data_IF_811526376660
#
_entry.id   IF_811526376660
#
_cell.length_a   1.000
_cell.length_b   1.000
_cell.length_c   1.000
_cell.angle_alpha   90.00
_cell.angle_beta   90.00
_cell.angle_gamma   90.00
#
_symmetry.space_group_name_H-M   'P 1'
#
loop_
_entity.id
_entity.type
_entity.pdbx_description
1 polymer ?
#
# COMPACT_ATOMS: atom_id res chain seq x y z
N UNK A 1 29.25 -9.05 -39.31
CA UNK A 1 28.29 -9.91 -38.79
C UNK A 1 27.91 -10.05 -37.26
N UNK A 2 27.13 -9.56 -36.20
CA UNK A 2 26.50 -10.27 -34.96
C UNK A 2 26.36 -11.60 -35.94
N UNK A 3 27.06 -12.50 -35.10
CA UNK A 3 26.56 -14.13 -35.24
C UNK A 3 25.35 -14.55 -35.52
N UNK A 4 24.54 -14.99 -36.32
CA UNK A 4 22.90 -15.37 -35.77
C UNK A 4 22.69 -15.82 -34.74
N UNK A 5 23.44 -16.61 -33.65
CA UNK A 5 23.73 -17.08 -32.74
C UNK A 5 23.31 -16.22 -31.55
N UNK A 6 23.96 -14.89 -31.38
CA UNK A 6 24.05 -14.20 -30.21
C UNK A 6 22.73 -13.39 -30.61
N UNK A 7 21.56 -13.02 -31.48
CA UNK A 7 20.81 -12.58 -31.99
C UNK A 7 19.58 -13.07 -31.24
N UNK A 8 19.83 -14.58 -31.45
CA UNK A 8 18.67 -15.67 -31.34
C UNK A 8 18.67 -16.23 -29.78
N UNK A 9 19.90 -15.72 -28.89
CA UNK A 9 19.89 -15.63 -27.45
C UNK A 9 19.27 -14.75 -27.00
N UNK A 10 19.52 -13.47 -27.48
CA UNK A 10 18.31 -12.03 -26.82
C UNK A 10 17.10 -12.38 -27.50
N UNK A 11 16.91 -13.27 -28.31
CA UNK A 11 15.14 -13.29 -29.04
C UNK A 11 14.36 -14.46 -27.67
N UNK A 12 15.43 -15.39 -27.72
CA UNK A 12 15.02 -16.07 -26.67
C UNK A 12 14.94 -15.26 -25.04
N UNK A 13 15.21 -14.93 -24.89
CA UNK A 13 15.57 -14.58 -23.56
C UNK A 13 14.05 -13.41 -23.12
N UNK A 14 14.52 -12.28 -24.59
CA UNK A 14 12.92 -11.38 -24.43
C UNK A 14 11.64 -12.33 -24.50
N UNK A 15 11.63 -13.20 -25.23
CA UNK A 15 10.05 -14.38 -25.63
C UNK A 15 10.15 -14.93 -23.71
N UNK A 16 11.10 -15.66 -23.09
CA UNK A 16 11.15 -15.91 -21.76
C UNK A 16 10.76 -15.09 -20.65
N UNK A 17 11.18 -13.66 -21.04
CA UNK A 17 10.13 -12.27 -20.37
C UNK A 17 9.07 -12.32 -20.11
N UNK A 18 8.53 -12.11 -21.67
CA UNK A 18 7.44 -12.13 -21.60
C UNK A 18 6.23 -12.93 -21.35
N UNK A 19 6.62 -14.50 -21.45
CA UNK A 19 6.17 -15.50 -20.94
C UNK A 19 6.30 -15.93 -19.93
N UNK A 20 7.04 -15.24 -18.77
CA UNK A 20 7.19 -15.54 -17.08
C UNK A 20 6.35 -14.69 -16.73
N UNK A 21 6.41 -13.00 -17.61
CA UNK A 21 5.63 -12.33 -16.75
C UNK A 21 3.98 -12.52 -17.11
N UNK A 22 3.46 -13.35 -17.97
CA UNK A 22 2.47 -13.99 -18.57
C UNK A 22 2.19 -14.52 -17.56
N UNK A 23 3.00 -15.86 -16.82
CA UNK A 23 2.74 -16.08 -15.75
C UNK A 23 2.55 -15.81 -14.35
N UNK A 24 3.35 -14.58 -13.93
CA UNK A 24 3.24 -14.00 -12.81
C UNK A 24 1.89 -13.09 -12.90
N UNK A 25 1.30 -12.45 -13.95
CA UNK A 25 -0.05 -11.67 -14.07
C UNK A 25 -1.06 -12.99 -14.07
N UNK A 26 -0.90 -13.97 -14.31
CA UNK A 26 -2.11 -15.10 -14.09
C UNK A 26 -2.03 -15.98 -12.89
N UNK A 27 -0.87 -15.57 -12.03
CA UNK A 27 -0.81 -15.85 -10.70
C UNK A 27 -1.57 -14.83 -9.75
N UNK A 28 -1.52 -13.51 -10.16
CA UNK A 28 -1.68 -12.08 -9.48
C UNK A 28 -3.22 -11.98 -9.61
N UNK A 29 -3.71 -12.42 -10.47
CA UNK A 29 -5.15 -12.60 -12.02
C UNK A 29 -5.88 -13.63 -10.63
N UNK A 30 -5.52 -14.85 -10.55
CA UNK A 30 -5.87 -16.23 -10.13
C UNK A 30 -6.58 -16.79 -11.48
N UNK A 31 -6.29 -16.16 -13.09
CA UNK A 31 -6.86 -16.68 -13.93
C UNK A 31 -5.85 -16.39 -15.05
N UNK A 32 -5.82 -17.19 -16.01
CA UNK A 32 -5.10 -17.59 -17.27
C UNK A 32 -5.91 -16.98 -18.19
N UNK A 33 -7.14 -16.29 -18.40
CA UNK A 33 -8.07 -15.75 -19.01
C UNK A 33 -7.96 -14.33 -18.94
N UNK A 34 -7.89 -14.11 -17.73
CA UNK A 34 -7.51 -13.06 -17.60
C UNK A 34 -6.50 -12.03 -17.65
N UNK A 35 -5.55 -13.02 -17.46
CA UNK A 35 -3.63 -12.60 -17.81
C UNK A 35 -4.11 -12.36 -19.13
N UNK A 36 -4.53 -13.52 -20.05
CA UNK A 36 -4.65 -13.07 -21.54
C UNK A 36 -5.54 -11.97 -22.06
N UNK A 37 -6.55 -11.70 -21.78
CA UNK A 37 -7.79 -10.44 -21.55
C UNK A 37 -6.43 -9.14 -21.46
N UNK A 38 -5.78 -9.04 -20.04
CA UNK A 38 -4.91 -7.86 -19.94
C UNK A 38 -4.40 -7.75 -20.99
N UNK A 39 -3.34 -8.74 -21.70
CA UNK A 39 -2.05 -8.75 -22.50
C UNK A 39 -2.76 -8.01 -23.97
N UNK A 40 -4.02 -8.61 -24.17
CA UNK A 40 -4.62 -8.21 -25.82
C UNK A 40 -5.07 -7.21 -25.76
N UNK A 41 -5.57 -6.41 -24.19
CA UNK A 41 -6.72 -5.41 -23.88
C UNK A 41 -5.16 -3.81 -23.54
N UNK A 42 -4.13 -4.41 -23.20
CA UNK A 42 -3.06 -3.33 -22.62
C UNK A 42 -1.96 -4.05 -23.27
N UNK A 43 -1.70 -3.93 -24.74
CA UNK A 43 -0.49 -4.90 -25.24
C UNK A 43 0.69 -3.91 -24.82
N UNK A 44 0.52 -2.30 -25.07
CA UNK A 44 1.85 -1.69 -24.39
C UNK A 44 2.27 -1.70 -23.29
N UNK A 45 0.77 -1.96 -21.98
CA UNK A 45 1.53 -1.70 -20.64
C UNK A 45 2.12 -3.63 -20.02
N UNK A 46 1.78 -4.37 -20.83
CA UNK A 46 2.42 -5.48 -20.90
C UNK A 46 3.41 -6.20 -21.18
N UNK A 47 3.89 -5.06 -22.72
CA UNK A 47 4.53 -5.02 -23.43
C UNK A 47 6.24 -4.59 -22.50
N UNK A 48 5.84 -3.48 -21.32
CA UNK A 48 6.36 -2.72 -20.80
C UNK A 48 6.93 -3.34 -19.13
N UNK A 49 5.96 -4.02 -19.20
CA UNK A 49 6.54 -4.82 -17.77
C UNK A 49 7.21 -6.33 -18.20
N UNK A 50 7.22 -6.79 -19.39
CA UNK A 50 7.76 -7.52 -19.27
C UNK A 50 9.27 -7.06 -19.77
N UNK A 51 9.86 -6.00 -20.20
CA UNK A 51 10.64 -5.18 -20.52
C UNK A 51 11.42 -4.66 -19.40
N UNK A 52 10.74 -4.61 -18.26
CA UNK A 52 10.95 -4.19 -17.28
C UNK A 52 11.68 -5.74 -16.15
N UNK A 53 11.03 -6.72 -16.35
CA UNK A 53 11.62 -7.85 -16.03
C UNK A 53 12.79 -8.51 -16.94
N UNK A 54 13.15 -8.22 -18.03
CA UNK A 54 13.98 -8.56 -19.12
C UNK A 54 14.90 -7.71 -19.06
N UNK A 55 14.53 -6.21 -18.60
CA UNK A 55 15.69 -5.21 -18.07
C UNK A 55 16.76 -5.97 -16.62
N UNK A 56 15.96 -6.11 -15.79
CA UNK A 56 16.72 -7.07 -14.47
C UNK A 56 17.45 -8.00 -14.55
N UNK A 57 17.03 -8.53 -15.69
CA UNK A 57 17.84 -9.88 -15.84
C UNK A 57 18.75 -9.79 -16.21
N UNK A 58 18.91 -8.51 -17.22
CA UNK A 58 20.41 -8.25 -17.67
C UNK A 58 21.84 -8.47 -16.85
N UNK A 59 21.92 -8.34 -15.60
CA UNK A 59 22.50 -8.14 -14.55
C UNK A 59 23.16 -9.75 -14.20
N UNK A 60 22.36 -10.78 -15.48
CA UNK A 60 23.13 -11.94 -15.10
C UNK A 60 24.39 -12.01 -16.11
N UNK A 61 24.95 -11.09 -17.34
CA UNK A 61 25.48 -10.86 -17.90
C UNK A 61 27.25 -10.76 -17.21
N UNK A 62 26.85 -10.34 -16.23
CA UNK A 62 28.01 -9.57 -15.14
C UNK A 62 28.88 -11.15 -14.37
N UNK A 63 27.70 -12.32 -14.44
CA UNK A 63 28.53 -13.44 -13.78
C UNK A 63 29.10 -14.49 -14.64
N UNK A 64 30.00 -15.23 -14.07
CA UNK A 64 29.90 -16.64 -14.59
C UNK A 64 29.28 -17.37 -14.54
N UNK A 65 28.24 -17.63 -13.49
CA UNK A 65 27.27 -18.66 -13.25
C UNK A 65 26.03 -18.23 -13.82
N UNK A 66 26.14 -17.62 -14.86
CA UNK A 66 24.64 -17.39 -15.69
C UNK A 66 23.06 -18.12 -15.75
N UNK A 67 23.11 -19.55 -15.85
CA UNK A 67 22.19 -19.99 -15.64
C UNK A 67 21.43 -19.72 -13.57
N UNK A 68 22.17 -20.03 -13.01
CA UNK A 68 22.29 -19.59 -11.40
C UNK A 68 21.24 -17.92 -11.15
N UNK A 69 21.93 -17.34 -11.78
CA UNK A 69 21.75 -15.62 -11.78
C UNK A 69 20.41 -15.78 -12.54
N UNK A 70 20.00 -16.41 -13.84
CA UNK A 70 18.81 -16.61 -14.44
C UNK A 70 17.60 -16.72 -13.83
N UNK A 71 17.63 -17.79 -12.99
CA UNK A 71 16.77 -18.56 -12.04
C UNK A 71 16.38 -17.75 -10.92
N UNK A 72 18.17 -17.16 -10.24
CA UNK A 72 17.62 -16.26 -9.02
C UNK A 72 16.42 -14.74 -9.52
N UNK A 73 16.72 -14.68 -10.05
CA UNK A 73 15.94 -13.05 -10.73
C UNK A 73 14.23 -13.64 -11.54
N UNK A 74 14.66 -14.85 -11.84
CA UNK A 74 13.35 -15.32 -12.19
C UNK A 74 12.05 -15.52 -10.80
N UNK A 75 13.15 -16.58 -10.10
CA UNK A 75 12.74 -16.38 -8.99
C UNK A 75 11.97 -15.29 -7.93
N UNK A 76 12.95 -14.39 -8.03
CA UNK A 76 12.44 -13.34 -7.24
C UNK A 76 11.32 -12.84 -7.81
N UNK A 77 11.08 -12.41 -8.75
CA UNK A 77 9.66 -11.58 -9.61
C UNK A 77 8.69 -13.01 -9.46
N UNK A 78 8.73 -13.98 -9.48
CA UNK A 78 7.78 -15.89 -8.96
C UNK A 78 7.62 -15.27 -7.40
N UNK A 79 8.12 -14.91 -6.79
CA UNK A 79 7.92 -15.05 -5.50
C UNK A 79 6.97 -14.18 -5.16
N UNK A 80 7.44 -12.78 -5.60
CA UNK A 80 6.72 -11.77 -5.20
C UNK A 80 5.35 -11.41 -5.70
N UNK A 81 5.34 -12.38 -7.30
CA UNK A 81 3.96 -12.56 -7.59
C UNK A 81 2.81 -13.74 -6.97
N UNK A 82 3.84 -14.48 -6.54
CA UNK A 82 2.92 -15.70 -5.45
C UNK A 82 2.45 -14.67 -4.11
N UNK A 83 3.84 -13.96 -3.43
CA UNK A 83 2.98 -13.38 -2.44
C UNK A 83 1.96 -12.39 -2.98
N UNK A 84 1.77 -11.89 -3.83
CA UNK A 84 0.65 -11.10 -4.27
C UNK A 84 -0.54 -11.23 -4.29
N UNK A 85 -0.71 -12.77 -5.38
CA UNK A 85 -1.62 -13.68 -4.96
C UNK A 85 -2.32 -14.19 -4.15
N UNK A 86 -1.60 -14.55 -3.34
CA UNK A 86 -1.65 -15.22 -2.17
C UNK A 86 -2.76 -13.97 -1.32
N UNK A 87 -1.53 -12.78 -1.18
CA UNK A 87 -2.55 -11.44 -0.80
C UNK A 87 -3.86 -11.24 -0.63
N UNK A 88 -4.15 -11.44 -2.19
CA UNK A 88 -5.76 -11.24 -2.98
C UNK A 88 -6.56 -11.58 -3.05
N UNK A 89 -6.10 -13.35 -2.13
CA UNK A 89 -7.26 -14.31 -1.42
C UNK A 89 -7.75 -13.75 -0.81
N UNK A 90 -7.10 -12.58 0.12
CA UNK A 90 -7.48 -13.08 1.67
C UNK A 90 -7.81 -11.00 1.90
N UNK A 91 -7.38 -10.32 0.57
CA UNK A 91 -7.47 -8.63 0.90
C UNK A 91 -8.06 -8.21 -0.49
N UNK A 92 -8.24 -7.33 -0.69
CA UNK A 92 -8.53 -6.43 -1.41
C UNK A 92 -7.44 -5.76 -2.35
N UNK A 93 -6.59 -5.46 -1.26
CA UNK A 93 -5.00 -4.47 -1.38
C UNK A 93 -4.25 -5.29 -2.03
N UNK A 94 -3.34 -5.07 -3.14
CA UNK A 94 -2.81 -6.27 -3.58
C UNK A 94 -1.47 -5.38 -2.75
N UNK A 95 -0.25 -6.41 -2.62
CA UNK A 95 1.07 -6.49 -2.13
C UNK A 95 2.17 -4.95 -2.57
N UNK A 96 2.33 -4.11 -1.77
CA UNK A 96 2.45 -2.66 -2.03
C UNK A 96 4.12 -2.68 -1.08
N UNK A 97 4.73 -1.77 -1.64
CA UNK A 97 6.49 -1.42 -0.69
C UNK A 97 6.16 -1.17 0.54
N UNK A 98 5.15 -0.66 1.27
CA UNK A 98 4.97 -0.36 2.43
C UNK A 98 4.97 -1.40 3.29
N UNK A 99 3.79 -2.51 2.38
CA UNK A 99 4.36 -4.02 3.07
C UNK A 99 5.52 -4.67 3.31
N UNK A 100 6.66 -4.21 2.66
CA UNK A 100 7.84 -4.68 3.27
C UNK A 100 8.21 -4.26 4.54
N UNK A 101 7.98 -3.13 4.92
CA UNK A 101 8.12 -3.03 6.39
C UNK A 101 7.45 -3.70 7.63
N UNK A 102 6.17 -4.49 6.55
CA UNK A 102 5.40 -4.99 7.61
C UNK A 102 5.82 -6.46 7.92
N UNK A 103 6.84 -7.30 7.32
CA UNK A 103 7.21 -8.22 7.37
C UNK A 103 7.32 -8.86 8.66
N UNK A 104 7.73 -8.06 9.71
CA UNK A 104 8.15 -8.34 11.10
C UNK A 104 6.62 -8.84 11.69
N UNK A 105 5.87 -7.77 11.27
CA UNK A 105 4.34 -7.54 11.94
C UNK A 105 3.98 -8.99 11.60
N UNK A 106 3.90 -9.13 10.07
CA UNK A 106 3.27 -10.54 9.35
C UNK A 106 4.00 -11.58 9.74
N UNK A 107 4.81 -11.79 10.36
CA UNK A 107 5.45 -13.22 10.92
C UNK A 107 4.77 -13.18 12.40
N UNK A 108 4.33 -12.53 12.87
CA UNK A 108 3.92 -12.60 14.37
C UNK A 108 2.46 -12.56 14.66
N UNK A 109 1.76 -12.54 13.51
CA UNK A 109 0.44 -12.64 13.24
C UNK A 109 0.04 -14.30 12.14
N UNK A 110 1.36 -14.31 11.82
CA UNK A 110 1.08 -15.77 10.78
C UNK A 110 0.62 -17.02 10.98
N UNK A 111 0.48 -17.17 12.54
CA UNK A 111 -0.16 -18.33 13.00
C UNK A 111 -1.90 -18.32 12.94
N UNK A 112 -1.74 -16.66 13.03
CA UNK A 112 -3.62 -16.70 13.02
C UNK A 112 -4.21 -17.00 11.66
N UNK A 113 -3.48 -17.02 10.35
CA UNK A 113 -4.01 -17.36 9.22
C UNK A 113 -3.47 -18.26 8.07
N UNK A 114 -2.15 -19.43 9.01
CA UNK A 114 -1.73 -20.42 8.90
C UNK A 114 -1.57 -21.63 9.62
N UNK A 115 -2.55 -22.80 9.74
CA UNK A 115 -2.10 -23.67 10.79
C UNK A 115 -0.37 -24.14 10.80
N UNK A 116 -0.23 -24.45 11.98
CA UNK A 116 1.54 -24.64 12.26
C UNK A 116 2.13 -25.70 11.17
N UNK A 117 1.31 -26.60 11.06
CA UNK A 117 1.77 -27.63 9.48
C UNK A 117 1.96 -26.75 8.59
N UNK A 118 1.19 -25.43 8.66
CA UNK A 118 1.54 -25.08 6.92
C UNK A 118 2.74 -23.97 7.55
N UNK A 119 2.96 -23.63 8.11
CA UNK A 119 4.17 -22.67 8.95
C UNK A 119 5.18 -23.55 8.16
N UNK A 120 5.27 -24.81 9.01
CA UNK A 120 6.33 -25.62 8.60
C UNK A 120 6.52 -25.99 7.32
N UNK A 121 5.87 -26.45 6.54
CA UNK A 121 5.43 -26.72 5.18
C UNK A 121 6.47 -25.68 4.44
N UNK A 122 5.87 -24.35 4.74
CA UNK A 122 6.35 -23.52 4.22
C UNK A 122 8.26 -23.25 4.08
N UNK A 123 8.61 -23.16 5.64
CA UNK A 123 9.77 -23.56 6.13
C UNK A 123 10.46 -24.27 5.11
N UNK A 124 9.79 -25.73 5.49
CA UNK A 124 10.93 -26.59 4.06
C UNK A 124 10.96 -26.54 3.48
N UNK A 125 10.32 -26.28 1.90
CA UNK A 125 9.91 -25.76 0.56
C UNK A 125 10.97 -24.52 0.89
N UNK A 126 10.99 -23.52 1.66
CA UNK A 126 12.18 -22.79 1.65
C UNK A 126 13.36 -22.97 1.59
N UNK A 127 13.51 -23.98 2.58
CA UNK A 127 14.73 -24.74 2.87
C UNK A 127 15.56 -25.11 1.51
N UNK A 128 14.19 -26.44 1.09
CA UNK A 128 14.53 -26.93 -0.11
C UNK A 128 14.88 -26.15 -1.21
N UNK A 129 14.40 -24.67 -1.44
CA UNK A 129 14.33 -24.03 -2.62
C UNK A 129 15.85 -23.22 -2.42
N UNK A 130 16.77 -23.20 -0.90
CA UNK A 130 18.19 -22.32 -0.71
C UNK A 130 19.12 -23.77 -0.98
N UNK A 131 18.68 -24.59 -0.91
CA UNK A 131 19.43 -26.08 -0.97
C UNK A 131 19.88 -25.83 -2.26
N UNK A 132 18.94 -26.04 -3.04
CA UNK A 132 18.61 -26.25 -4.85
C UNK A 132 19.44 -25.16 -5.22
N UNK A 133 18.97 -23.87 -4.78
CA UNK A 133 19.89 -22.86 -5.30
C UNK A 133 21.44 -23.18 -4.77
N UNK A 134 21.86 -22.54 -4.32
CA UNK A 134 23.06 -23.45 -3.74
C UNK A 134 23.75 -24.35 -3.81
N UNK A 135 23.50 -25.65 -4.71
CA UNK A 135 24.12 -26.60 -5.21
C UNK A 135 24.00 -26.15 -6.74
N UNK A 136 22.81 -25.22 -7.41
CA UNK A 136 23.29 -24.56 -8.72
C UNK A 136 23.95 -23.88 -8.95
N UNK A 137 24.29 -23.14 -7.72
CA UNK A 137 25.37 -22.08 -7.50
C UNK A 137 27.02 -22.66 -7.28
N UNK A 138 27.18 -24.15 -7.20
CA UNK A 138 28.41 -24.67 -6.60
C UNK A 138 28.54 -25.62 -7.85
N UNK A 139 27.35 -26.07 -8.54
CA UNK A 139 27.94 -27.15 -9.70
C UNK A 139 26.99 -26.77 -10.65
N UNK A 140 26.71 -25.96 -10.92
CA UNK A 140 25.53 -25.51 -12.09
C UNK A 140 26.85 -24.84 -13.19
N UNK A 141 26.30 -24.90 -14.31
CA UNK A 141 26.97 -24.71 -15.27
C UNK A 141 27.62 -23.25 -15.10
N UNK A 142 28.99 -23.13 -15.71
CA UNK A 142 29.73 -21.86 -15.94
C UNK A 142 30.03 -21.29 -17.07
N UNK A 143 30.04 -19.92 -17.48
CA UNK A 143 30.16 -19.48 -18.77
C UNK A 143 32.13 -19.53 -18.61
N UNK A 144 31.95 -20.02 -19.97
CA UNK A 144 33.43 -20.41 -20.18
C UNK A 144 34.31 -19.37 -20.90
N UNK A 145 34.13 -18.44 -21.21
CA UNK A 145 34.90 -17.23 -22.05
C UNK A 145 35.03 -16.58 -21.24
N UNK A 146 36.05 -15.65 -21.23
CA UNK A 146 36.10 -13.93 -20.21
C UNK A 146 34.99 -13.16 -20.35
N UNK A 147 34.29 -12.84 -19.27
CA UNK A 147 33.66 -11.38 -18.78
C UNK A 147 34.23 -10.58 -19.67
N UNK A 148 33.42 -9.62 -20.29
CA UNK A 148 34.01 -8.58 -21.34
C UNK A 148 33.22 -7.51 -20.62
N UNK A 149 33.80 -6.80 -18.96
CA UNK A 149 33.02 -5.96 -18.47
C UNK A 149 32.87 -4.70 -18.97
N UNK A 150 34.00 -4.31 -19.85
CA UNK A 150 34.25 -2.89 -20.82
C UNK A 150 33.41 -2.87 -21.40
N UNK A 151 32.37 -3.75 -21.85
CA UNK A 151 31.21 -3.70 -22.56
C UNK A 151 29.80 -3.89 -22.40
N UNK A 152 29.88 -5.15 -21.74
CA UNK A 152 29.08 -5.39 -21.19
C UNK A 152 28.28 -4.27 -19.90
N UNK A 153 29.20 -3.81 -18.65
CA UNK A 153 28.83 -2.77 -18.18
C UNK A 153 28.14 -1.53 -18.60
N UNK A 154 28.96 -0.77 -19.73
CA UNK A 154 28.48 0.49 -20.81
C UNK A 154 26.99 -0.27 -21.44
N UNK A 155 26.49 -1.07 -21.42
CA UNK A 155 25.75 -1.93 -22.56
C UNK A 155 24.45 -2.27 -21.50
N UNK A 156 24.67 -2.58 -20.02
CA UNK A 156 23.56 -2.84 -19.28
C UNK A 156 22.98 -1.45 -18.96
N UNK A 157 23.91 -0.52 -18.55
CA UNK A 157 23.70 0.66 -18.48
C UNK A 157 22.91 1.69 -19.36
N UNK A 158 23.34 1.52 -20.68
CA UNK A 158 22.68 2.03 -21.68
C UNK A 158 20.91 1.23 -21.91
N UNK A 159 20.95 -0.23 -21.38
CA UNK A 159 19.77 -0.67 -21.58
C UNK A 159 18.76 -0.21 -20.20
N UNK A 160 19.40 -0.05 -19.40
CA UNK A 160 18.37 0.87 -17.58
C UNK A 160 18.47 2.31 -18.83
N UNK A 161 19.21 3.17 -19.15
CA UNK A 161 18.93 4.45 -19.16
C UNK A 161 17.62 4.18 -20.51
N UNK A 162 17.69 3.35 -21.11
CA UNK A 162 16.54 3.64 -22.34
C UNK A 162 15.00 3.01 -22.12
N UNK A 163 15.25 2.14 -20.98
CA UNK A 163 14.34 1.45 -20.27
C UNK A 163 13.59 2.76 -19.71
N UNK A 164 14.35 3.61 -18.39
CA UNK A 164 13.97 4.86 -17.79
C UNK A 164 13.44 5.99 -18.52
N UNK A 165 14.08 6.05 -19.79
CA UNK A 165 13.62 7.13 -20.68
C UNK A 165 12.39 6.76 -21.26
N UNK A 166 12.10 5.25 -21.61
CA UNK A 166 10.77 4.56 -22.36
C UNK A 166 9.86 4.71 -20.81
N UNK A 167 10.28 4.64 -19.44
CA UNK A 167 9.21 5.05 -18.59
C UNK A 167 8.72 6.52 -18.33
N UNK A 168 9.73 7.37 -18.30
CA UNK A 168 9.08 8.65 -18.88
C UNK A 168 8.39 9.22 -19.84
N UNK A 169 8.20 8.43 -21.28
CA UNK A 169 7.30 8.68 -22.36
C UNK A 169 6.29 8.42 -22.20
N UNK A 170 6.19 6.65 -21.14
CA UNK A 170 4.93 6.26 -21.16
C UNK A 170 4.28 6.98 -20.39
N UNK A 171 4.72 7.84 -19.23
CA UNK A 171 4.12 8.78 -18.08
C UNK A 171 3.52 9.82 -18.98
N UNK A 172 4.19 10.61 -20.24
CA UNK A 172 4.05 11.33 -20.54
C UNK A 172 2.42 10.87 -21.78
N UNK A 173 2.88 10.03 -22.10
CA UNK A 173 1.88 9.74 -23.27
C UNK A 173 0.79 9.13 -22.47
N UNK A 174 0.36 8.88 -21.03
CA UNK A 174 0.02 8.33 -20.73
C UNK A 174 -0.89 7.14 -20.55
N UNK A 175 0.11 6.35 -20.96
CA UNK A 175 -0.28 4.73 -20.59
C UNK A 175 0.43 3.85 -19.67
N UNK A 176 1.36 4.83 -19.43
CA UNK A 176 1.24 4.50 -17.21
C UNK A 176 0.93 5.77 -16.23
N UNK A 177 0.96 5.50 -15.19
CA UNK A 177 0.35 6.49 -14.66
C UNK A 177 1.36 6.60 -12.86
N UNK A 178 1.41 7.53 -12.44
CA UNK A 178 2.22 7.59 -11.23
C UNK A 178 1.64 8.07 -9.86
N UNK A 179 0.41 8.41 -10.10
CA UNK A 179 -0.79 8.57 -9.44
C UNK A 179 -1.48 7.45 -9.46
N UNK A 180 -1.90 7.00 -8.38
CA UNK A 180 -2.68 5.32 -8.36
C UNK A 180 -4.45 6.21 -7.10
N UNK A 181 -5.16 6.40 -7.73
CA UNK A 181 -6.74 6.75 -7.31
C UNK A 181 -7.08 5.98 -6.70
N UNK A 182 -6.89 4.43 -6.73
CA UNK A 182 -7.17 3.12 -6.19
C UNK A 182 -5.97 2.49 -6.51
N UNK A 183 -5.32 1.65 -5.48
CA UNK A 183 -4.24 0.63 -5.53
C UNK A 183 -4.77 -0.65 -6.64
N UNK A 184 -5.67 -1.36 -6.42
CA UNK A 184 -6.50 -1.97 -6.48
C UNK A 184 -6.03 -2.13 -7.88
N UNK A 185 -7.39 -1.29 -8.73
CA UNK A 185 -7.45 -1.34 -9.87
C UNK A 185 -5.84 -0.22 -11.00
N UNK A 186 -5.01 0.41 -10.43
CA UNK A 186 -3.70 0.49 -10.56
C UNK A 186 -3.23 -0.52 -10.67
N UNK A 187 -3.15 -1.77 -9.80
CA UNK A 187 -2.11 -3.45 -10.49
C UNK A 187 -3.19 -4.15 -11.45
N UNK A 188 -4.30 -4.03 -11.88
CA UNK A 188 -5.31 -4.21 -12.65
C UNK A 188 -4.88 -3.42 -13.69
N UNK A 189 -5.03 -2.07 -14.33
CA UNK A 189 -4.24 -1.10 -14.76
C UNK A 189 -3.16 -1.03 -15.50
N UNK A 190 -2.26 -1.08 -14.58
CA UNK A 190 -0.60 -0.94 -15.30
C UNK A 190 0.38 -2.44 -14.96
N UNK A 191 0.04 -3.23 -14.45
CA UNK A 191 0.37 -4.76 -13.67
C UNK A 191 1.49 -4.35 -12.54
N UNK A 192 1.43 -5.48 -11.90
CA UNK A 192 2.00 -5.92 -10.78
C UNK A 192 3.55 -5.40 -10.87
N UNK A 193 4.46 -5.54 -11.50
CA UNK A 193 5.71 -5.23 -11.44
C UNK A 193 6.07 -3.75 -11.70
N UNK A 194 5.47 -2.51 -12.51
CA UNK A 194 5.28 -1.12 -12.54
C UNK A 194 4.90 -0.96 -11.06
N UNK A 195 3.73 -1.62 -10.83
CA UNK A 195 2.97 -1.05 -9.73
C UNK A 195 3.92 -1.24 -8.19
N UNK A 196 4.72 -2.19 -7.97
CA UNK A 196 5.32 -2.60 -6.85
C UNK A 196 6.51 -1.50 -7.31
N UNK A 197 7.11 -1.77 -8.18
CA UNK A 197 8.63 -0.62 -8.31
C UNK A 197 8.10 1.08 -8.22
N UNK A 198 6.56 1.09 -8.65
CA UNK A 198 5.79 2.72 -7.93
C UNK A 198 6.08 2.64 -6.59
N UNK A 199 5.09 1.93 -5.82
CA UNK A 199 5.15 2.30 -4.40
C UNK A 199 6.44 1.74 -3.19
N UNK A 200 7.69 1.41 -4.07
CA UNK A 200 8.39 1.21 -3.57
C UNK A 200 9.39 3.00 -3.82
N UNK A 201 9.58 3.14 -5.03
CA UNK A 201 10.44 3.86 -5.10
C UNK A 201 9.58 5.58 -5.22
N UNK A 202 8.20 5.96 -4.98
CA UNK A 202 7.35 6.76 -4.94
C UNK A 202 7.21 7.12 -3.24
N UNK A 203 7.83 7.18 -2.92
CA UNK A 203 6.92 7.51 -1.29
C UNK A 203 7.49 9.10 -0.77
N UNK A 204 6.80 9.72 0.55
CA UNK A 204 6.81 10.85 0.54
C UNK A 204 6.08 11.41 0.19
N UNK A 205 6.13 12.66 0.55
CA UNK A 205 5.29 13.51 0.50
C UNK A 205 5.82 14.48 -1.14
N UNK A 206 5.41 15.11 -1.58
CA UNK A 206 5.00 15.78 -3.05
C UNK A 206 5.33 16.97 -3.03
N UNK A 207 6.49 17.63 -3.19
CA UNK A 207 6.61 19.22 -2.84
C UNK A 207 5.91 19.33 -4.32
N UNK A 208 4.68 20.82 -3.45
CA UNK A 208 4.39 21.69 -4.99
C UNK A 208 5.64 22.26 -5.86
N UNK A 209 4.50 22.54 -6.99
CA UNK A 209 5.82 23.08 -7.63
C UNK A 209 5.80 24.73 -7.10
N UNK A 210 4.95 25.02 -6.93
CA UNK A 210 5.01 26.86 -6.53
C UNK A 210 5.25 27.07 -5.19
N UNK A 211 6.01 25.85 -4.03
CA UNK A 211 6.20 25.75 -3.03
C UNK A 211 7.04 27.01 -2.55
N UNK A 212 7.03 27.94 -2.11
CA UNK A 212 8.39 28.97 -1.49
C UNK A 212 7.82 29.72 -0.37
N UNK A 213 9.02 30.64 0.26
CA UNK A 213 9.07 30.93 0.96
C UNK A 213 7.97 31.95 1.37
N UNK A 214 7.67 32.73 -0.29
CA UNK A 214 6.71 34.18 -0.71
C UNK A 214 5.38 33.81 -0.36
N UNK A 215 5.41 32.16 -0.60
CA UNK A 215 3.67 31.66 -1.09
C UNK A 215 3.44 31.48 0.54
N UNK A 216 4.06 30.68 0.86
CA UNK A 216 3.93 30.71 2.21
C UNK A 216 3.99 32.08 3.52
N UNK A 217 4.81 32.94 3.53
CA UNK A 217 4.06 34.24 3.62
C UNK A 217 2.72 35.02 3.34
N UNK A 218 2.47 34.20 2.15
CA UNK A 218 1.33 35.03 1.63
C UNK A 218 0.02 34.19 2.61
N UNK A 219 0.43 33.39 2.42
CA UNK A 219 -0.77 32.61 3.22
C UNK A 219 -1.16 32.87 4.75
N UNK A 220 0.10 33.01 5.46
CA UNK A 220 -0.12 33.44 6.71
C UNK A 220 -0.48 35.13 6.81
N UNK A 221 0.06 36.14 5.78
CA UNK A 221 -0.84 37.22 5.48
C UNK A 221 -2.43 37.42 5.62
N UNK A 222 -2.77 35.86 4.67
CA UNK A 222 -4.37 36.24 4.58
C UNK A 222 -4.98 35.73 6.25
N UNK A 223 -4.45 34.87 6.53
CA UNK A 223 -5.03 33.83 7.98
C UNK A 223 -5.09 34.79 8.91
N UNK A 224 -3.80 35.91 9.02
CA UNK A 224 -3.94 36.94 10.10
C UNK A 224 -4.80 37.97 9.63
N UNK A 225 -5.63 38.12 8.48
CA UNK A 225 -6.47 38.96 8.41
C UNK A 225 -8.30 38.37 8.73
N UNK A 226 -8.24 37.21 9.08
CA UNK A 226 -9.76 36.41 9.55
C UNK A 226 -10.27 36.99 10.65
N UNK A 227 -11.49 37.40 11.23
CA UNK A 227 -12.07 38.22 11.92
C UNK A 227 -11.72 37.04 13.73
N UNK A 228 -11.37 37.71 14.51
CA UNK A 228 -11.15 36.71 15.99
C UNK A 228 -12.73 36.67 16.19
N UNK A 229 -12.63 35.37 16.30
CA UNK A 229 -14.39 34.43 16.95
C UNK A 229 -14.23 35.09 18.36
N UNK A 230 -15.17 35.75 18.72
CA UNK A 230 -15.23 36.03 20.31
C UNK A 230 -15.50 34.58 21.07
N UNK A 231 -14.74 34.39 22.26
CA UNK A 231 -15.03 33.21 22.97
C UNK A 231 -16.46 32.86 23.44
N UNK A 232 -17.45 32.16 22.22
CA UNK A 232 -18.25 31.49 23.34
C UNK A 232 -17.74 30.43 23.92
N UNK A 233 -19.27 29.66 24.63
CA UNK A 233 -19.09 28.52 25.88
C UNK A 233 -18.34 27.60 24.30
N UNK A 234 -17.24 26.51 25.12
CA UNK A 234 -16.96 25.84 24.78
C UNK A 234 -16.99 24.67 24.97
N UNK A 235 -17.93 24.15 23.64
CA UNK A 235 -18.41 22.99 23.75
C UNK A 235 -17.54 21.16 23.35
N UNK A 236 -17.82 20.26 24.44
CA UNK A 236 -16.93 19.46 24.05
C UNK A 236 -17.37 18.90 22.40
N UNK A 237 -16.08 18.25 22.26
CA UNK A 237 -16.56 17.72 20.22
C UNK A 237 -16.01 16.17 20.27
N UNK A 238 -17.07 15.63 19.38
CA UNK A 238 -16.75 14.71 19.42
C UNK A 238 -16.44 13.91 18.22
N UNK A 239 -15.48 13.51 17.95
CA UNK A 239 -15.15 13.10 16.48
C UNK A 239 -15.71 11.44 16.68
N UNK A 240 -15.95 11.11 15.77
CA UNK A 240 -16.87 9.63 15.77
C UNK A 240 -16.72 9.04 13.86
N UNK A 241 -15.35 8.21 14.36
CA UNK A 241 -15.28 7.54 12.65
C UNK A 241 -15.67 6.25 12.74
N UNK A 242 -16.81 6.12 11.91
CA UNK A 242 -17.39 4.63 11.33
C UNK A 242 -16.81 3.92 10.30
N UNK A 243 -15.60 3.15 10.86
CA UNK A 243 -14.91 2.60 9.56
C UNK A 243 -15.35 1.88 8.54
N UNK A 244 -16.33 1.09 8.87
CA UNK A 244 -16.72 0.19 7.53
C UNK A 244 -18.35 0.68 7.26
N UNK A 245 -18.50 1.66 7.67
CA UNK A 245 -20.41 2.39 7.62
C UNK A 245 -20.49 2.56 6.66
N UNK A 246 -21.63 2.16 5.25
CA UNK A 246 -22.50 2.70 4.66
C UNK A 246 -23.97 2.56 4.26
N UNK A 247 -24.23 2.71 3.57
CA UNK A 247 -25.77 2.74 3.24
C UNK A 247 -26.33 1.39 2.42
N UNK A 248 -26.33 0.17 2.92
CA UNK A 248 -26.77 -0.95 1.95
C UNK A 248 -27.64 -0.53 0.76
N UNK A 249 -28.76 0.57 0.76
CA UNK A 249 -29.58 0.69 0.18
C UNK A 249 -29.07 1.24 -1.30
N UNK A 250 -28.16 1.34 -1.20
CA UNK A 250 -27.25 2.64 -2.29
C UNK A 250 -26.65 0.84 -3.04
N UNK A 251 -26.70 -0.40 -2.58
CA UNK A 251 -26.17 -1.65 -3.37
C UNK A 251 -27.20 -2.10 -4.56
N UNK A 252 -27.19 -1.88 -5.41
CA UNK A 252 -28.63 -2.13 -6.52
C UNK A 252 -28.91 -3.39 -6.40
N UNK A 253 -28.38 -4.38 -6.24
CA UNK A 253 -28.06 -6.14 -6.36
C UNK A 253 -28.91 -6.36 -4.74
N UNK A 254 -29.15 -5.65 -3.62
CA UNK A 254 -29.81 -5.72 -2.62
C UNK A 254 -31.26 -4.99 -2.44
N UNK A 255 -31.80 -6.57 -2.56
CA UNK A 255 -33.56 -6.03 -2.57
C UNK A 255 -33.64 -6.04 -0.53
N UNK A 256 -34.20 -4.89 -0.03
CA UNK A 256 -33.70 -4.85 1.86
C UNK A 256 -35.72 -4.37 1.98
N UNK A 257 -35.69 -5.64 3.05
CA UNK A 257 -37.61 -4.88 3.01
C UNK A 257 -37.69 -3.93 4.29
N UNK A 258 -36.90 -3.63 5.31
CA UNK A 258 -36.62 -2.64 6.20
C UNK A 258 -35.41 -1.50 6.06
N UNK A 259 -35.74 -0.75 6.78
CA UNK A 259 -34.34 0.56 6.33
C UNK A 259 -33.42 -0.03 7.58
N UNK A 260 -32.09 -0.37 7.47
CA UNK A 260 -31.12 -1.20 7.82
C UNK A 260 -31.07 0.13 9.14
N UNK A 261 -30.78 1.80 8.62
CA UNK A 261 -29.81 2.80 9.17
C UNK A 261 -30.78 3.68 9.64
N UNK A 262 -31.84 3.67 10.18
CA UNK A 262 -33.02 4.18 10.47
C UNK A 262 -32.72 5.76 11.24
N UNK A 263 -31.87 5.58 12.29
CA UNK A 263 -31.32 6.89 13.21
C UNK A 263 -29.65 7.59 11.93
N UNK A 264 -29.65 6.92 11.40
CA UNK A 264 -28.53 7.71 10.90
C UNK A 264 -29.21 8.37 9.76
N UNK A 265 -29.77 7.80 8.74
CA UNK A 265 -30.62 8.83 8.12
C UNK A 265 -31.21 9.79 8.55
N UNK A 266 -32.24 9.70 10.24
CA UNK A 266 -32.88 10.97 11.10
C UNK A 266 -31.74 12.03 11.15
N UNK A 267 -30.78 11.47 11.32
CA UNK A 267 -29.79 12.73 11.78
C UNK A 267 -29.29 13.43 10.49
N UNK A 268 -29.57 12.53 9.37
CA UNK A 268 -28.90 13.40 8.38
C UNK A 268 -29.89 14.39 7.82
N UNK A 269 -30.94 13.87 7.98
CA UNK A 269 -32.18 15.14 8.12
C UNK A 269 -32.15 16.39 8.42
N UNK A 270 -31.69 15.53 10.28
CA UNK A 270 -32.05 17.27 11.03
C UNK A 270 -31.07 17.56 11.21
N UNK A 271 -29.46 17.72 10.86
CA UNK A 271 -28.75 18.06 11.27
C UNK A 271 -27.97 18.39 9.64
N UNK A 272 -26.91 19.50 9.84
CA UNK A 272 -25.64 19.18 8.65
C UNK A 272 -25.04 18.36 8.37
N UNK A 273 -25.36 17.46 7.09
CA UNK A 273 -24.77 16.50 6.35
C UNK A 273 -24.04 16.61 5.32
N UNK A 274 -23.67 15.83 4.41
CA UNK A 274 -22.95 15.90 3.37
C UNK A 274 -21.98 14.55 3.12
N UNK A 275 -21.84 14.51 1.35
CA UNK A 275 -20.74 13.44 1.25
C UNK A 275 -18.97 13.57 1.65
N UNK A 276 -18.43 12.99 2.17
CA UNK A 276 -17.08 12.76 2.16
C UNK A 276 -16.57 11.86 1.32
N UNK A 277 -15.13 12.26 0.81
CA UNK A 277 -14.56 11.84 -0.63
C UNK A 277 -13.25 10.78 0.03
N UNK A 278 -13.62 9.77 0.53
CA UNK A 278 -12.00 8.87 1.18
C UNK A 278 -11.14 8.75 0.22
N UNK A 279 -9.42 8.48 0.46
CA UNK A 279 -8.78 8.20 -0.04
C UNK A 279 -8.23 6.69 -0.45
N UNK A 280 -9.18 6.07 0.53
CA UNK A 280 -9.05 4.43 0.22
C UNK A 280 -10.99 3.69 -0.03
N UNK A 281 -10.43 2.65 -0.34
CA UNK A 281 -11.55 1.64 -0.86
C UNK A 281 -10.92 0.52 -0.60
N UNK A 282 -11.96 -0.54 0.10
CA UNK A 282 -11.49 -1.38 0.57
C UNK A 282 -10.90 -2.20 1.73
N UNK A 283 -9.98 -0.45 1.92
CA UNK A 283 -8.56 -1.18 3.20
C UNK A 283 -7.77 0.06 3.47
N UNK A 284 -7.30 -0.16 4.58
CA UNK A 284 -6.78 1.39 4.41
C UNK A 284 -7.43 2.60 5.18
N UNK A 285 -8.08 2.79 6.05
CA UNK A 285 -8.95 3.47 7.15
C UNK A 285 -8.29 4.90 7.57
N UNK A 286 -6.97 3.68 8.07
CA UNK A 286 -5.87 4.44 8.92
C UNK A 286 -5.53 5.65 7.81
N UNK A 287 -5.73 5.89 6.32
CA UNK A 287 -5.69 6.97 5.65
C UNK A 287 -6.75 7.84 5.64
N UNK A 288 -8.23 7.61 5.59
CA UNK A 288 -9.38 7.99 5.91
C UNK A 288 -9.14 9.10 7.34
N UNK A 289 -8.90 7.78 8.39
CA UNK A 289 -8.15 9.09 9.81
C UNK A 289 -7.58 9.81 9.69
N UNK A 290 -6.15 9.47 8.86
CA UNK A 290 -5.08 10.83 8.59
C UNK A 290 -5.45 12.42 8.05
N UNK A 291 -6.50 11.81 6.97
CA UNK A 291 -7.23 13.26 6.30
C UNK A 291 -8.34 13.98 7.19
N UNK A 292 -8.95 13.07 7.74
CA UNK A 292 -9.87 13.48 8.88
C UNK A 292 -9.49 14.37 9.72
N UNK A 293 -8.31 13.83 10.43
CA UNK A 293 -7.46 14.50 11.80
C UNK A 293 -6.72 15.85 11.50
N UNK A 294 -6.11 15.42 10.32
CA UNK A 294 -5.35 16.61 9.85
C UNK A 294 -5.63 17.56 8.57
N UNK A 295 -5.91 17.47 7.83
CA UNK A 295 -6.73 18.19 7.08
C UNK A 295 -6.04 18.01 5.43
N UNK A 296 -4.75 17.02 5.67
CA UNK A 296 -3.89 16.73 4.94
C UNK A 296 -4.09 15.91 3.55
N UNK A 297 -4.66 15.86 2.71
CA UNK A 297 -4.77 15.08 1.53
C UNK A 297 -3.81 13.91 1.65
N UNK A 298 -4.21 12.79 1.37
CA UNK A 298 -3.23 11.68 0.83
C UNK A 298 -2.89 11.57 -0.98
N UNK A 299 -3.80 12.98 -1.26
CA UNK A 299 -3.15 12.86 -3.05
C UNK A 299 -1.34 13.19 -3.37
N UNK A 300 -0.91 14.05 -2.04
CA UNK A 300 0.46 14.57 -2.07
C UNK A 300 1.41 13.04 -1.62
N UNK A 301 0.69 12.16 -1.15
CA UNK A 301 1.86 10.90 -0.79
C UNK A 301 1.69 10.16 -2.12
N UNK A 302 2.51 8.98 -1.89
CA UNK A 302 2.65 8.46 -2.75
C UNK A 302 2.09 7.24 -2.80
N UNK A 303 1.90 6.53 -3.89
CA UNK A 303 1.06 5.30 -4.00
C UNK A 303 0.68 4.27 -3.21
N UNK A 304 -0.16 3.87 -2.51
CA UNK A 304 -0.30 2.54 -1.70
C UNK A 304 0.31 3.26 -0.60
N UNK A 305 1.32 4.29 -0.22
CA UNK A 305 1.45 4.90 1.17
C UNK A 305 0.69 5.14 2.32
N UNK A 306 1.34 4.55 3.18
CA UNK A 306 0.37 5.09 5.09
C UNK A 306 1.38 6.08 5.58
N UNK A 307 0.73 6.89 6.04
CA UNK A 307 1.46 8.52 7.04
C UNK A 307 1.65 7.69 8.16
N UNK A 308 1.02 6.58 9.03
CA UNK A 308 1.01 5.95 9.85
C UNK A 308 2.14 4.70 10.07
N UNK A 309 2.58 3.92 8.75
CA UNK A 309 3.72 3.51 8.50
C UNK A 309 4.63 4.12 8.78
N UNK A 310 4.77 5.41 8.10
CA UNK A 310 6.40 6.52 7.11
C UNK A 310 6.42 6.99 7.97
N UNK A 311 5.95 8.60 7.88
CA UNK A 311 6.43 10.05 8.07
C UNK A 311 5.95 9.82 9.65
N UNK A 312 4.53 9.74 10.13
CA UNK A 312 3.76 9.98 11.51
C UNK A 312 5.01 8.79 12.62
N UNK A 313 5.73 8.27 12.24
CA UNK A 313 6.21 7.26 12.87
C UNK A 313 7.62 8.24 13.46
N UNK A 314 7.69 9.24 12.99
CA UNK A 314 9.06 9.68 13.10
C UNK A 314 9.28 11.74 13.81
N UNK A 315 7.89 12.13 12.75
CA UNK A 315 7.74 13.62 13.25
C UNK A 315 6.20 13.67 13.52
N UNK A 316 5.79 14.95 13.81
CA UNK A 316 5.04 15.38 14.50
C UNK A 316 4.49 15.77 13.11
N UNK A 317 2.90 15.99 13.48
CA UNK A 317 2.30 16.42 12.14
C UNK A 317 0.89 17.51 13.25
N UNK A 318 0.81 18.72 12.54
CA UNK A 318 -0.06 19.56 12.74
C UNK A 318 -1.67 18.84 12.26
N UNK A 319 -2.62 19.08 13.16
CA UNK A 319 -3.92 18.69 13.30
C UNK A 319 -4.67 18.86 14.36
N UNK A 320 -6.14 18.68 14.29
CA UNK A 320 -7.19 18.75 15.30
C UNK A 320 -7.09 18.92 16.16
N UNK A 321 -6.17 17.88 16.93
CA UNK A 321 -5.83 17.89 18.95
C UNK A 321 -4.89 19.08 18.73
N UNK A 322 -3.59 19.18 18.02
CA UNK A 322 -3.33 20.10 18.34
C UNK A 322 -3.82 21.90 18.37
N UNK A 323 -4.59 21.51 17.34
CA UNK A 323 -4.97 22.77 17.27
C UNK A 323 -6.12 23.24 18.12
N UNK A 324 -6.92 21.95 18.85
CA UNK A 324 -7.80 22.18 20.16
C UNK A 324 -7.32 22.46 21.14
N UNK A 325 -5.95 21.71 21.63
CA UNK A 325 -4.66 22.06 22.33
C UNK A 325 -4.92 23.20 22.67
N UNK A 326 -4.30 24.31 21.58
CA UNK A 326 -3.49 25.72 21.76
C UNK A 326 -5.29 26.49 21.85
N UNK A 327 -6.42 25.45 22.02
CA UNK A 327 -7.86 26.27 22.53
C UNK A 327 -7.94 26.18 24.25
N UNK A 328 -7.48 25.18 24.54
CA UNK A 328 -7.05 24.99 26.13
C UNK A 328 -8.21 23.43 26.10
N UNK A 329 -8.32 23.10 25.26
CA UNK A 329 -9.23 21.33 25.30
C UNK A 329 -7.82 20.25 25.60
N UNK A 330 -8.75 19.06 26.33
CA UNK A 330 -7.44 18.05 26.41
C UNK A 330 -8.06 17.37 24.99
N UNK A 331 -7.53 16.12 25.03
CA UNK A 331 -7.53 15.79 23.52
C UNK A 331 -7.24 14.05 24.03
N UNK A 332 -7.93 13.25 23.55
CA UNK A 332 -8.48 11.74 24.14
C UNK A 332 -9.09 11.00 22.29
N UNK A 333 -8.18 9.92 22.40
CA UNK A 333 -8.36 9.12 21.33
C UNK A 333 -8.59 7.72 21.84
N UNK A 334 -9.12 6.94 21.11
CA UNK A 334 -10.18 5.71 21.63
C UNK A 334 -10.45 5.08 20.40
N UNK A 335 -10.08 3.65 20.50
CA UNK A 335 -9.83 3.19 19.41
C UNK A 335 -10.50 0.78 20.15
N UNK A 336 -11.10 0.60 19.39
CA UNK A 336 -11.28 -0.90 20.39
C UNK A 336 -10.65 -1.88 19.47
N UNK A 337 -9.65 -1.87 19.06
CA UNK A 337 -8.23 -2.69 18.69
C UNK A 337 -6.97 -2.65 18.90
N UNK A 338 -6.17 -3.79 18.99
CA UNK A 338 -4.66 -3.18 19.81
C UNK A 338 -4.38 -2.07 19.58
N UNK A 339 -3.57 -1.54 20.54
CA UNK A 339 -2.71 -0.65 20.25
C UNK A 339 -1.78 -0.19 19.19
N UNK A 340 -1.07 -1.45 18.95
CA UNK A 340 -0.05 -1.05 17.77
C UNK A 340 -0.85 -1.84 16.61
N UNK A 341 -2.30 -2.04 16.24
CA UNK A 341 -2.71 -1.80 14.96
C UNK A 341 -2.65 -0.58 14.33
N UNK A 342 -2.18 -0.77 13.37
CA UNK A 342 -1.72 0.29 12.26
C UNK A 342 -0.16 1.59 13.30
N UNK A 343 -0.03 0.99 14.14
CA UNK A 343 0.89 1.32 15.26
C UNK A 343 0.68 2.73 15.75
N UNK A 344 -0.81 3.04 16.45
CA UNK A 344 -1.41 3.99 16.81
C UNK A 344 -0.91 4.54 18.17
N UNK A 345 0.06 3.41 18.83
CA UNK A 345 0.60 4.05 20.39
C UNK A 345 1.43 4.81 20.24
N UNK A 346 2.52 5.19 18.60
CA UNK A 346 3.09 5.94 18.58
C UNK A 346 2.89 7.08 17.91
N UNK A 347 1.56 6.77 16.96
CA UNK A 347 1.68 8.04 15.93
C UNK A 347 0.47 8.61 16.75
N UNK A 348 -0.21 8.53 17.84
CA UNK A 348 -1.42 9.81 18.60
C UNK A 348 -0.91 10.54 19.14
N UNK A 349 0.45 10.26 19.78
CA UNK A 349 0.93 11.34 20.59
C UNK A 349 1.59 12.31 19.44
N UNK A 350 2.46 11.78 18.36
CA UNK A 350 2.74 12.68 17.03
C UNK A 350 1.52 13.44 16.76
N UNK A 351 0.60 13.12 16.72
CA UNK A 351 -1.12 13.56 16.02
C UNK A 351 -1.32 14.53 17.08
N UNK A 352 -0.98 14.98 18.60
CA UNK A 352 -1.10 15.63 19.53
C UNK A 352 -2.06 15.15 20.38
N UNK A 353 -2.38 13.87 20.19
CA UNK A 353 -3.81 13.80 21.59
C UNK A 353 -2.91 13.32 23.00
N UNK A 354 -3.39 13.36 23.86
CA UNK A 354 -3.20 13.61 25.08
C UNK A 354 -2.93 11.98 25.73
N UNK A 355 -4.03 11.29 25.33
CA UNK A 355 -4.31 9.80 25.92
C UNK A 355 -4.79 9.04 24.63
N UNK A 356 -4.52 7.91 24.88
CA UNK A 356 -4.82 7.03 23.80
C UNK A 356 -5.52 5.41 24.75
N UNK A 357 -7.07 4.99 23.99
CA UNK A 357 -7.45 4.22 25.25
C UNK A 357 -7.39 2.95 23.90
N UNK A 358 -6.78 1.95 23.74
CA UNK A 358 -7.16 0.61 23.07
C UNK A 358 -7.68 -0.43 22.92
N UNK A 359 -8.23 -1.64 22.99
CA UNK A 359 -8.48 -2.89 23.55
C UNK A 359 -7.62 -3.63 24.44
N UNK A 360 -6.77 -3.48 24.70
CA UNK A 360 -6.09 -3.46 26.09
C UNK A 360 -6.72 -2.78 27.12
N UNK A 361 -7.12 -1.71 27.73
CA UNK A 361 -7.36 -0.90 28.68
C UNK A 361 -8.92 -0.38 28.65
N UNK A 362 -9.73 -1.02 27.78
CA UNK A 362 -11.04 -1.32 27.84
C UNK A 362 -11.32 -2.45 29.12
N UNK A 363 -12.22 -1.96 30.10
CA UNK A 363 -12.84 -2.87 31.37
C UNK A 363 -13.62 -3.92 30.87
N UNK A 364 -14.15 -3.89 29.79
CA UNK A 364 -15.13 -5.28 29.40
C UNK A 364 -14.08 -6.38 28.96
N UNK A 365 -14.71 -7.85 29.52
CA UNK A 365 -14.15 -8.83 28.48
C UNK A 365 -14.96 -8.39 27.24
N UNK A 366 -14.23 -8.59 25.87
CA UNK A 366 -14.17 -7.47 24.63
C UNK A 366 -15.15 -8.99 24.04
N UNK A 367 -16.85 -8.59 23.76
CA UNK A 367 -17.57 -9.08 22.73
C UNK A 367 -16.73 -9.32 21.90
N UNK A 368 -16.54 -10.51 21.06
CA UNK A 368 -16.14 -10.63 19.57
C UNK A 368 -17.06 -10.93 18.75
N UNK A 369 -17.23 -10.54 17.86
CA UNK A 369 -17.68 -10.92 16.46
C UNK A 369 -17.24 -12.32 15.62
N UNK A 370 -17.82 -13.00 15.17
CA UNK A 370 -17.69 -14.44 14.35
C UNK A 370 -15.53 -14.03 13.45
N UNK A 371 -15.82 -12.77 13.71
CA UNK A 371 -14.15 -12.89 13.07
C UNK A 371 -13.32 -12.44 13.37
N UNK A 372 -13.35 -12.33 14.89
CA UNK A 372 -12.55 -12.12 16.06
C UNK A 372 -12.28 -10.45 16.28
N UNK A 373 -13.02 -9.48 15.80
CA UNK A 373 -12.96 -8.14 16.01
C UNK A 373 -14.19 -7.96 17.10
N UNK A 374 -13.32 -6.79 18.30
CA UNK A 374 -14.20 -6.56 19.47
C UNK A 374 -15.15 -5.66 18.73
N UNK A 375 -16.44 -5.73 19.08
CA UNK A 375 -18.03 -5.22 18.86
C UNK A 375 -17.86 -3.39 18.85
N UNK A 376 -18.73 -2.71 18.03
CA UNK A 376 -18.63 -1.62 18.71
C UNK A 376 -19.24 -0.91 19.62
N UNK A 377 -19.69 -1.59 20.48
CA UNK A 377 -20.43 -1.03 21.55
C UNK A 377 -19.21 -1.44 22.83
N UNK A 378 -18.16 -1.87 22.29
CA UNK A 378 -17.46 -1.59 23.75
C UNK A 378 -16.82 -0.24 23.85
N UNK A 379 -16.71 0.31 22.19
CA UNK A 379 -16.40 1.63 22.19
C UNK A 379 -17.32 2.72 23.30
N UNK A 380 -18.46 2.73 22.89
CA UNK A 380 -19.58 3.01 23.19
C UNK A 380 -19.88 3.27 24.75
N UNK A 381 -19.75 1.87 25.41
CA UNK A 381 -20.24 1.86 26.56
C UNK A 381 -18.68 2.39 27.18
N UNK A 382 -17.65 2.39 27.33
CA UNK A 382 -16.32 3.15 27.91
C UNK A 382 -16.33 4.09 28.15
N UNK A 383 -16.32 5.03 26.84
CA UNK A 383 -16.35 6.20 26.78
C UNK A 383 -17.59 7.32 27.01
N UNK A 384 -18.82 6.98 26.83
CA UNK A 384 -20.05 7.27 26.53
C UNK A 384 -20.93 7.68 28.15
N UNK A 385 -20.80 6.24 28.82
CA UNK A 385 -21.16 6.20 29.83
C UNK A 385 -20.18 6.47 31.62
N UNK A 386 -18.89 6.65 31.13
CA UNK A 386 -18.23 6.67 32.21
C UNK A 386 -18.29 8.48 33.05
N UNK A 387 -18.67 9.24 32.90
CA UNK A 387 -18.87 10.51 33.32
C UNK A 387 -19.89 11.11 33.74
N UNK A 388 -20.61 10.40 34.26
CA UNK A 388 -21.67 11.04 34.37
C UNK A 388 -21.74 11.12 36.31
N UNK A 389 -21.51 10.21 36.52
CA UNK A 389 -20.90 10.43 38.20
C UNK A 389 -19.67 11.00 38.70
N UNK A 390 -19.36 12.37 38.27
CA UNK A 390 -18.93 13.25 39.29
C UNK A 390 -19.19 13.92 39.97
#
# INVERSE_FOLDING_TARGET
KPSSAASDVYKRQVLASAAGYFVMEAICRHSFIEAWNYMTQRPLVFAYNAAFIFTSSLIVYLFHRRVFWRVLVTLFWLILAIINGVLLLNRVTPFTGPDLHLITDAMKIANKYLPVAGVVAVCILFGILVILLLMLLIKGPKYQKKIKYRYNIPLILLAVALFAGSTQLALEKRVLSNYFGNIAFAYEDYGYPYCLATTIFNTGISCPRDYSEKEIKRIEKTEKNLPETQEEKRPNILFLQLESFFDPTLVNYLNISEDPIPTFRKLMKEYSSGYYKVPSVGAGTANTEFESITGMSMHYFGPGEYPYKSILRETTCESAPYVLKNLGYTTHAVHNNEANFYGRRSIFPNLGFDTFTSEEYMARENEKNPNGWVKDEAVSYTHLTLPTKA
#
